data_IF_539805728764
#
_entry.id   IF_539805728764
#
_cell.length_a   1.000
_cell.length_b   1.000
_cell.length_c   1.000
_cell.angle_alpha   90.00
_cell.angle_beta   90.00
_cell.angle_gamma   90.00
#
_symmetry.space_group_name_H-M   'P 1'
#
loop_
_entity.id
_entity.type
_entity.pdbx_description
1 polymer ?
#
# COMPACT_ATOMS: atom_id res chain seq x y z
N UNK A 1 -4.36 -18.27 -4.56
CA UNK A 1 -4.12 -16.51 -4.44
C UNK A 1 -5.18 -16.41 -3.03
N UNK A 2 -4.67 -15.49 -2.59
CA UNK A 2 -5.00 -14.87 -0.90
C UNK A 2 -5.15 -13.30 -0.85
N UNK A 3 -6.25 -13.15 -0.36
CA UNK A 3 -6.39 -11.60 0.11
C UNK A 3 -6.40 -11.23 1.84
N UNK A 4 -5.26 -10.04 2.08
CA UNK A 4 -4.93 -9.64 2.91
C UNK A 4 -5.64 -8.41 3.26
N UNK A 5 -6.94 -8.82 4.73
CA UNK A 5 -7.22 -8.00 5.43
C UNK A 5 -6.82 -7.52 6.03
N UNK A 6 -6.47 -5.69 5.57
CA UNK A 6 -5.53 -4.95 6.93
C UNK A 6 -5.96 -4.56 8.16
N UNK A 7 -5.37 -4.53 9.32
CA UNK A 7 -5.39 -4.39 10.54
C UNK A 7 -4.83 -3.18 11.01
N UNK A 8 -5.14 -2.77 11.73
CA UNK A 8 -4.61 -1.23 12.76
C UNK A 8 -3.65 -1.50 13.26
N UNK A 9 -2.40 -0.95 12.05
CA UNK A 9 -1.14 -0.89 12.52
C UNK A 9 -0.51 0.57 13.29
N UNK A 10 0.35 0.33 14.20
CA UNK A 10 1.06 1.54 14.80
C UNK A 10 2.28 1.65 15.20
N UNK A 11 2.94 2.90 14.65
CA UNK A 11 4.15 3.14 14.62
C UNK A 11 4.98 2.93 16.16
N UNK A 12 5.98 2.49 16.69
CA UNK A 12 6.56 2.64 17.46
C UNK A 12 7.83 3.61 16.94
N UNK A 13 8.61 3.34 16.51
CA UNK A 13 9.80 4.00 16.10
C UNK A 13 9.98 4.30 14.67
N UNK A 14 10.76 5.13 14.08
CA UNK A 14 11.12 5.28 12.62
C UNK A 14 12.66 6.13 12.77
N UNK A 15 13.51 5.88 12.09
CA UNK A 15 15.25 6.84 11.65
C UNK A 15 13.95 8.16 11.29
N UNK A 16 13.25 8.32 10.21
CA UNK A 16 12.60 9.17 9.58
C UNK A 16 12.16 10.44 10.72
N UNK A 17 12.57 11.90 10.69
CA UNK A 17 11.96 12.32 11.56
C UNK A 17 10.94 13.44 11.27
N UNK A 18 9.85 13.84 11.94
CA UNK A 18 8.60 14.44 11.73
C UNK A 18 9.08 16.06 12.17
N UNK A 19 9.29 16.35 10.74
CA UNK A 19 9.94 17.89 11.02
C UNK A 19 9.27 18.72 9.50
N UNK A 20 8.50 18.18 8.81
CA UNK A 20 7.61 18.70 7.40
C UNK A 20 7.14 20.11 8.01
N UNK A 21 6.70 20.25 9.12
CA UNK A 21 6.50 21.48 9.49
C UNK A 21 6.53 22.05 11.01
N UNK A 22 6.48 22.93 11.96
CA UNK A 22 5.69 23.00 13.20
C UNK A 22 5.17 22.52 13.80
N UNK A 23 4.97 21.91 15.38
CA UNK A 23 3.47 21.62 15.78
C UNK A 23 2.50 22.89 16.11
N UNK A 24 1.11 22.66 15.47
CA UNK A 24 0.23 23.39 15.58
C UNK A 24 -0.01 23.89 17.45
N UNK A 25 0.13 25.21 17.85
CA UNK A 25 -0.60 25.45 18.81
C UNK A 25 -1.47 26.79 18.83
N UNK A 26 -2.29 26.54 20.03
CA UNK A 26 -3.53 27.33 19.82
C UNK A 26 -3.31 28.47 20.08
N UNK A 27 -2.38 29.03 20.84
CA UNK A 27 -2.00 30.42 21.07
C UNK A 27 -1.09 31.10 20.14
N UNK A 28 -0.70 30.58 18.97
CA UNK A 28 0.04 31.09 17.61
C UNK A 28 -0.96 31.73 16.74
N UNK A 29 -1.11 32.84 16.11
CA UNK A 29 -1.90 33.28 15.38
C UNK A 29 -0.66 32.90 13.64
N UNK A 30 -1.24 32.45 12.78
CA UNK A 30 -0.90 31.67 11.86
C UNK A 30 -1.68 32.28 10.43
N UNK A 31 -0.93 32.68 9.62
CA UNK A 31 -1.09 33.45 8.60
C UNK A 31 -1.18 32.82 7.26
N UNK A 32 -1.81 33.50 6.46
CA UNK A 32 -2.13 32.83 5.33
C UNK A 32 -0.89 31.79 4.39
N UNK A 33 -0.71 30.37 4.44
CA UNK A 33 0.53 30.02 3.70
C UNK A 33 1.33 29.11 4.73
N UNK A 34 1.20 29.48 5.78
CA UNK A 34 1.42 28.82 7.23
C UNK A 34 1.34 27.67 7.13
N UNK A 35 2.46 26.48 7.22
CA UNK A 35 2.15 25.05 7.40
C UNK A 35 2.24 24.80 8.78
N UNK A 36 1.66 23.48 9.27
CA UNK A 36 1.37 22.80 10.75
C UNK A 36 1.15 21.33 10.80
N UNK A 37 2.01 21.05 11.45
CA UNK A 37 1.74 19.43 12.02
C UNK A 37 0.61 19.36 13.11
N UNK A 38 -0.26 18.32 13.14
CA UNK A 38 -1.76 17.98 13.82
C UNK A 38 -2.00 17.06 13.47
N UNK A 39 -1.70 15.77 14.83
CA UNK A 39 -2.26 14.40 14.31
C UNK A 39 -1.43 13.23 13.02
N UNK A 40 -0.19 13.80 13.26
CA UNK A 40 0.72 13.48 11.49
C UNK A 40 0.41 13.75 10.89
N UNK A 41 -0.51 14.81 10.70
CA UNK A 41 -0.73 15.05 9.12
C UNK A 41 -0.30 17.06 9.21
N UNK A 42 0.00 17.21 7.84
CA UNK A 42 0.74 18.52 7.65
C UNK A 42 -0.80 19.40 6.80
N UNK A 43 -1.06 20.30 7.72
CA UNK A 43 -1.92 21.43 7.11
C UNK A 43 -1.32 22.77 6.43
N UNK A 44 -2.06 23.29 5.34
CA UNK A 44 -1.37 24.53 5.30
C UNK A 44 -3.26 26.02 5.19
N UNK A 45 -2.50 27.08 6.05
CA UNK A 45 -3.75 27.71 6.38
C UNK A 45 -3.92 28.43 5.15
N UNK A 46 -4.86 28.17 5.01
CA UNK A 46 -6.00 28.90 3.73
C UNK A 46 -6.27 30.61 4.78
N UNK A 47 -6.52 30.76 5.64
CA UNK A 47 -7.01 32.18 6.24
C UNK A 47 -6.31 32.73 7.44
N UNK A 48 -5.89 33.85 7.79
CA UNK A 48 -5.31 34.04 9.05
C UNK A 48 -6.49 33.19 10.41
N UNK A 49 -5.56 33.08 11.23
CA UNK A 49 -6.24 32.15 12.53
C UNK A 49 -5.61 32.11 13.06
N UNK A 50 -6.17 32.31 14.86
CA UNK A 50 -5.65 31.67 15.94
C UNK A 50 -6.56 30.89 16.60
N UNK A 51 -6.11 30.10 17.20
CA UNK A 51 -6.89 28.82 17.89
C UNK A 51 -7.82 28.26 17.23
N UNK A 52 -8.14 28.24 16.01
CA UNK A 52 -8.50 26.99 15.12
C UNK A 52 -7.84 25.76 14.83
N UNK A 53 -8.32 24.95 15.50
CA UNK A 53 -7.85 23.78 15.07
C UNK A 53 -7.89 23.07 14.04
N UNK A 54 -6.62 22.66 13.50
CA UNK A 54 -6.74 21.99 12.09
C UNK A 54 -7.61 21.08 11.55
N UNK A 55 -8.00 20.04 12.35
CA UNK A 55 -8.49 18.88 12.17
C UNK A 55 -10.09 18.89 12.22
N UNK A 56 -10.67 20.53 12.92
CA UNK A 56 -11.85 20.47 13.14
C UNK A 56 -12.37 21.35 12.08
N UNK A 57 -11.15 22.68 11.25
CA UNK A 57 -11.67 23.51 10.58
C UNK A 57 -10.41 23.34 8.77
N UNK A 58 -10.79 22.45 8.32
CA UNK A 58 -10.06 22.01 7.43
C UNK A 58 -11.13 21.46 6.37
N UNK A 59 -12.42 21.82 6.55
CA UNK A 59 -13.60 21.14 5.27
C UNK A 59 -14.70 22.56 5.81
N UNK A 60 -15.16 22.63 4.39
CA UNK A 60 -16.31 23.90 4.04
C UNK A 60 -16.12 25.56 3.45
N UNK A 61 -16.67 26.60 3.23
CA UNK A 61 -16.60 27.55 3.15
C UNK A 61 -15.54 28.19 4.15
N UNK A 62 -15.59 27.98 5.27
CA UNK A 62 -14.72 28.45 6.52
C UNK A 62 -13.83 27.99 6.51
N UNK A 63 -13.28 27.00 6.21
CA UNK A 63 -12.52 26.25 6.33
C UNK A 63 -11.01 27.27 6.41
N UNK A 64 -10.53 26.95 7.56
CA UNK A 64 -8.76 28.14 8.25
C UNK A 64 -7.81 26.86 7.70
N UNK A 65 -8.02 25.87 7.43
CA UNK A 65 -6.76 25.16 7.16
C UNK A 65 -7.02 24.40 5.38
N UNK A 66 -5.90 23.46 5.24
CA UNK A 66 -6.01 22.80 3.95
C UNK A 66 -5.45 21.29 4.38
N UNK A 67 -6.29 20.61 4.16
CA UNK A 67 -4.90 19.31 4.67
C UNK A 67 -4.13 19.01 2.94
N UNK A 68 -3.03 18.73 3.80
CA UNK A 68 -1.75 18.51 2.72
C UNK A 68 -1.60 17.39 2.06
N UNK A 69 -1.82 16.39 3.31
CA UNK A 69 -1.60 14.96 3.38
C UNK A 69 -1.07 14.39 4.68
N UNK A 70 -0.49 13.35 5.11
CA UNK A 70 0.56 12.76 5.96
C UNK A 70 2.07 13.76 6.14
N UNK A 71 2.42 13.13 7.39
CA UNK A 71 3.83 13.75 7.66
C UNK A 71 4.68 12.86 6.89
N UNK A 72 6.17 13.14 6.66
CA UNK A 72 6.83 12.21 5.68
C UNK A 72 7.32 11.11 6.35
N UNK A 73 6.99 10.76 7.58
CA UNK A 73 7.11 9.88 8.45
C UNK A 73 6.29 9.11 8.55
N UNK A 74 4.63 9.68 8.43
CA UNK A 74 3.58 8.90 8.54
C UNK A 74 3.02 8.36 6.71
N UNK A 75 3.95 8.76 6.18
CA UNK A 75 3.03 8.76 4.59
C UNK A 75 3.45 7.36 4.19
N UNK A 76 4.31 6.60 4.35
CA UNK A 76 4.16 4.77 4.62
C UNK A 76 2.83 4.35 5.89
N UNK A 77 2.28 5.02 6.28
CA UNK A 77 1.00 4.22 7.12
C UNK A 77 -0.34 4.86 6.42
N UNK A 78 -0.38 5.79 5.33
CA UNK A 78 -1.38 6.05 4.32
C UNK A 78 -1.96 4.79 3.91
N UNK A 79 -3.49 5.53 3.41
CA UNK A 79 -4.39 4.76 2.48
C UNK A 79 -3.69 4.93 0.49
N UNK A 80 -2.80 5.46 0.76
CA UNK A 80 -2.60 5.71 -0.37
C UNK A 80 -1.12 4.95 -0.59
N UNK A 81 -1.09 4.45 -1.81
CA UNK A 81 0.27 3.83 -2.59
C UNK A 81 1.50 4.90 -3.06
N UNK A 82 0.92 5.96 -3.49
CA UNK A 82 1.84 6.94 -4.32
C UNK A 82 2.27 8.03 -3.06
N UNK A 83 2.10 8.49 -2.37
CA UNK A 83 2.64 8.97 -0.80
C UNK A 83 3.90 7.97 -0.25
N UNK A 84 4.77 8.49 -0.26
CA UNK A 84 5.96 8.07 0.38
C UNK A 84 7.26 8.53 1.18
N UNK A 85 7.40 7.89 2.38
CA UNK A 85 8.00 7.90 3.39
C UNK A 85 9.71 8.03 2.76
N UNK A 86 10.26 9.26 2.71
CA UNK A 86 11.31 9.23 2.13
C UNK A 86 12.69 9.60 3.06
N UNK A 87 13.70 8.31 3.58
CA UNK A 87 14.66 9.01 4.31
C UNK A 87 15.70 9.76 3.82
N UNK A 88 16.78 11.05 4.80
CA UNK A 88 17.65 11.53 3.89
C UNK A 88 18.60 10.67 4.05
N UNK A 89 18.81 9.68 4.80
CA UNK A 89 20.31 8.86 4.92
C UNK A 89 19.66 8.01 4.33
N UNK A 90 21.20 7.04 3.64
CA UNK A 90 20.98 5.60 3.54
C UNK A 90 20.49 4.38 3.82
N UNK A 91 20.22 4.92 5.17
CA UNK A 91 19.52 3.90 5.82
C UNK A 91 17.97 4.26 6.57
N UNK A 92 16.88 3.52 6.14
CA UNK A 92 15.76 3.88 7.60
C UNK A 92 15.58 2.42 7.81
N UNK A 93 15.08 2.65 9.29
CA UNK A 93 14.70 1.78 10.21
C UNK A 93 12.96 2.35 10.44
N UNK A 94 12.18 0.93 10.54
CA UNK A 94 11.03 1.50 11.65
C UNK A 94 10.78 0.11 12.07
N UNK A 95 9.97 0.87 13.40
CA UNK A 95 9.17 -0.68 13.84
C UNK A 95 7.35 -0.52 14.18
N UNK A 96 6.71 -0.97 13.20
CA UNK A 96 5.38 -0.92 13.58
C UNK A 96 4.54 -2.28 14.96
N UNK A 97 3.44 -1.68 14.93
CA UNK A 97 2.96 -3.32 16.00
C UNK A 97 1.51 -3.48 15.42
N UNK A 98 1.38 -4.60 15.13
CA UNK A 98 0.12 -5.27 15.26
C UNK A 98 -0.42 -6.46 15.66
N UNK A 99 -1.53 -6.75 15.88
CA UNK A 99 -2.49 -7.85 16.91
C UNK A 99 -2.70 -8.94 15.43
N UNK A 100 -2.48 -10.11 15.96
CA UNK A 100 -2.99 -10.91 15.42
C UNK A 100 -2.79 -10.95 14.04
N UNK A 101 -2.13 -10.66 12.95
CA UNK A 101 -1.53 -11.00 12.06
C UNK A 101 -0.67 -11.83 11.13
N UNK A 102 -1.31 -12.19 10.19
CA UNK A 102 -0.39 -13.83 9.27
C UNK A 102 0.10 -13.09 8.56
N UNK A 103 0.39 -11.62 8.26
CA UNK A 103 0.70 -11.60 6.94
C UNK A 103 1.50 -10.11 7.20
N UNK A 104 2.04 -9.60 6.37
CA UNK A 104 2.63 -8.22 5.92
C UNK A 104 2.96 -8.12 4.58
N UNK A 105 2.69 -6.88 3.81
CA UNK A 105 3.15 -6.02 2.42
C UNK A 105 3.82 -4.85 2.46
N UNK A 106 5.11 -4.82 2.07
CA UNK A 106 5.28 -3.25 1.95
C UNK A 106 5.14 -3.07 0.26
N UNK A 107 4.86 -1.96 -0.09
CA UNK A 107 4.64 -1.58 -1.31
C UNK A 107 4.77 -0.50 -1.91
N UNK A 108 5.28 -0.08 -3.04
CA UNK A 108 5.89 0.62 -3.86
C UNK A 108 7.08 1.41 -2.57
N UNK A 109 8.04 0.50 -2.79
CA UNK A 109 9.15 0.58 -1.95
C UNK A 109 10.44 0.92 -2.92
N UNK A 110 11.84 2.50 -2.83
CA UNK A 110 12.74 2.21 -3.29
C UNK A 110 13.99 1.61 -2.37
N UNK A 111 14.45 0.47 -2.73
CA UNK A 111 15.33 0.10 -1.58
C UNK A 111 16.45 -0.76 -2.86
N UNK A 112 17.71 -0.98 -1.61
CA UNK A 112 18.60 -2.23 -2.77
C UNK A 112 18.40 -3.52 -1.98
N UNK A 113 18.13 -3.16 -0.27
CA UNK A 113 17.89 -4.30 0.02
C UNK A 113 17.55 -4.16 1.22
N UNK A 114 16.19 -5.50 2.09
CA UNK A 114 14.85 -5.11 2.77
C UNK A 114 15.25 -6.11 3.66
N UNK A 115 15.48 -6.04 4.99
CA UNK A 115 15.16 -6.86 6.06
C UNK A 115 14.13 -6.86 6.62
N UNK A 116 13.27 -7.43 6.97
CA UNK A 116 12.12 -8.07 7.39
C UNK A 116 12.31 -8.58 8.98
N UNK A 117 11.92 -8.47 10.03
CA UNK A 117 11.79 -8.97 11.33
C UNK A 117 10.72 -8.84 12.09
N UNK A 118 9.78 -9.76 12.40
CA UNK A 118 8.78 -9.97 13.22
C UNK A 118 9.21 -10.82 14.39
N UNK A 119 9.19 -10.08 15.57
CA UNK A 119 8.85 -10.77 17.58
C UNK A 119 7.69 -10.71 18.12
N UNK A 120 7.48 -11.23 18.68
CA UNK A 120 6.61 -11.73 19.53
C UNK A 120 6.32 -10.33 20.38
N UNK A 121 5.96 -10.51 21.29
CA UNK A 121 5.53 -9.50 22.18
C UNK A 121 6.38 -10.07 23.52
N UNK A 122 6.76 -10.92 23.78
CA UNK A 122 8.35 -11.60 24.49
C UNK A 122 9.78 -11.92 23.56
N UNK A 123 9.59 -10.46 22.65
CA UNK A 123 10.99 -10.61 21.95
C UNK A 123 11.37 -12.62 20.94
N UNK A 124 10.45 -13.45 20.70
CA UNK A 124 10.73 -13.81 20.19
C UNK A 124 10.63 -13.85 18.44
N UNK A 125 11.78 -13.96 17.86
CA UNK A 125 11.98 -13.63 16.39
C UNK A 125 10.96 -15.08 15.92
N UNK A 126 9.80 -14.98 14.82
CA UNK A 126 8.76 -15.28 14.62
C UNK A 126 9.17 -15.51 12.83
N UNK A 127 10.32 -14.38 12.41
CA UNK A 127 10.21 -13.93 11.07
C UNK A 127 11.65 -13.32 10.37
N UNK A 128 12.41 -13.79 10.30
CA UNK A 128 14.00 -12.98 9.61
C UNK A 128 14.31 -13.08 8.40
N UNK A 129 13.76 -12.02 7.16
CA UNK A 129 14.49 -12.48 5.72
C UNK A 129 15.25 -11.55 5.61
N UNK A 130 16.45 -11.46 5.05
CA UNK A 130 16.83 -10.40 4.21
C UNK A 130 16.76 -10.38 2.79
N UNK A 131 15.79 -9.99 2.28
CA UNK A 131 15.95 -9.73 0.39
C UNK A 131 16.55 -8.74 -0.34
N UNK A 132 17.30 -9.02 -1.23
CA UNK A 132 17.79 -8.25 -2.38
C UNK A 132 16.86 -7.67 -3.41
N UNK A 133 16.48 -6.92 -3.68
CA UNK A 133 15.82 -6.32 -4.68
C UNK A 133 16.03 -5.97 -5.90
N UNK A 134 17.38 -6.36 -6.19
CA UNK A 134 17.52 -7.05 -8.29
C UNK A 134 17.10 -7.83 -8.46
N UNK A 135 16.27 -7.84 -9.81
CA UNK A 135 16.09 -8.70 -10.48
C UNK A 135 16.82 -9.82 -10.99
N UNK A 136 16.82 -11.01 -10.98
CA UNK A 136 17.70 -12.02 -11.90
C UNK A 136 17.70 -11.36 -13.15
N UNK A 137 18.88 -11.31 -14.16
CA UNK A 137 18.57 -11.00 -15.52
C UNK A 137 18.92 -12.53 -16.28
N UNK A 138 18.25 -12.76 -17.65
CA UNK A 138 18.46 -13.73 -17.65
C UNK A 138 19.39 -13.49 -19.39
N UNK A 139 20.54 -13.82 -19.35
CA UNK A 139 21.63 -13.90 -20.04
C UNK A 139 22.46 -12.05 -20.28
N UNK A 140 23.85 -12.53 -20.58
CA UNK A 140 24.79 -11.43 -20.77
C UNK A 140 24.37 -10.15 -21.70
N UNK A 141 23.75 -9.94 -22.53
CA UNK A 141 23.95 -9.70 -23.39
C UNK A 141 22.36 -8.22 -22.34
N UNK A 142 21.73 -8.71 -21.84
CA UNK A 142 20.51 -7.93 -21.65
C UNK A 142 21.07 -7.35 -20.06
N UNK A 143 22.64 -7.92 -19.19
CA UNK A 143 23.16 -7.34 -18.19
C UNK A 143 23.87 -6.09 -18.19
N UNK A 144 24.12 -6.44 -19.58
CA UNK A 144 25.47 -5.63 -20.28
C UNK A 144 24.27 -3.77 -20.62
N UNK A 145 23.27 -3.99 -21.22
CA UNK A 145 22.50 -3.05 -21.93
C UNK A 145 21.03 -2.81 -21.89
N UNK A 146 20.55 -2.93 -20.77
CA UNK A 146 19.76 -2.86 -20.07
C UNK A 146 19.17 -2.58 -18.96
N UNK A 147 18.97 -1.48 -18.24
CA UNK A 147 18.45 -1.24 -17.13
C UNK A 147 18.21 -2.24 -16.48
N UNK A 148 18.99 -2.78 -14.92
CA UNK A 148 18.66 -3.49 -14.42
C UNK A 148 17.27 -2.95 -13.52
N UNK A 149 16.28 -4.24 -13.55
CA UNK A 149 14.75 -3.80 -13.26
C UNK A 149 14.79 -4.45 -11.69
N UNK A 150 14.44 -3.63 -10.50
CA UNK A 150 14.40 -3.93 -9.29
C UNK A 150 12.99 -4.27 -8.86
N UNK A 151 12.78 -4.99 -7.51
CA UNK A 151 11.08 -5.39 -6.70
C UNK A 151 10.77 -4.15 -6.43
N UNK A 152 9.82 -3.84 -6.18
CA UNK A 152 8.84 -2.50 -5.97
C UNK A 152 7.94 -2.50 -4.73
N UNK A 153 7.49 -3.96 -4.62
CA UNK A 153 6.59 -4.47 -4.10
C UNK A 153 6.91 -6.49 -3.19
N UNK A 154 6.81 -6.40 -1.88
CA UNK A 154 7.04 -7.49 -1.56
C UNK A 154 5.69 -7.63 -0.46
N UNK A 155 5.47 -8.70 -0.74
CA UNK A 155 4.60 -9.48 0.23
C UNK A 155 4.60 -10.89 0.90
N UNK A 156 4.46 -10.94 2.24
CA UNK A 156 4.73 -12.12 3.19
C UNK A 156 3.70 -12.40 3.51
N UNK A 157 3.58 -13.98 3.50
CA UNK A 157 1.92 -14.39 4.03
C UNK A 157 2.73 -15.77 5.14
N UNK A 158 1.73 -16.72 5.54
CA UNK A 158 2.34 -17.82 6.59
C UNK A 158 2.92 -17.27 7.83
N UNK A 159 2.65 -16.13 8.23
CA UNK A 159 3.46 -15.36 9.72
C UNK A 159 2.91 -16.61 10.35
N UNK A 160 3.68 -17.16 11.61
CA UNK A 160 3.15 -17.25 13.08
C UNK A 160 1.93 -16.23 13.52
N UNK A 161 0.97 -16.84 14.08
CA UNK A 161 -0.02 -15.91 14.84
C UNK A 161 0.22 -15.03 16.26
N UNK A 162 0.58 -14.28 16.45
CA UNK A 162 0.88 -13.71 18.07
C UNK A 162 0.12 -12.75 18.22
N UNK A 163 -0.52 -12.98 19.75
CA UNK A 163 -1.86 -11.69 20.03
C UNK A 163 -1.02 -9.84 19.83
N UNK A 164 0.25 -9.88 20.12
CA UNK A 164 1.08 -9.04 19.66
C UNK A 164 2.29 -9.03 19.00
N UNK A 165 2.55 -8.49 18.16
CA UNK A 165 3.72 -8.79 17.28
C UNK A 165 4.80 -6.82 16.60
N UNK A 166 5.27 -7.09 16.71
CA UNK A 166 6.53 -6.39 16.74
C UNK A 166 7.12 -6.30 15.42
N UNK A 167 6.82 -5.62 13.90
CA UNK A 167 7.36 -5.83 12.55
C UNK A 167 8.63 -4.85 12.87
N UNK A 168 10.08 -5.00 12.64
CA UNK A 168 10.98 -4.32 12.43
C UNK A 168 11.52 -4.05 11.10
N UNK A 169 11.28 -3.24 10.28
CA UNK A 169 11.72 -3.11 8.85
C UNK A 169 13.52 -2.39 8.59
N UNK A 170 14.16 -3.07 8.12
CA UNK A 170 15.58 -2.02 7.48
C UNK A 170 15.50 -1.92 6.32
N UNK A 171 15.07 -0.77 5.46
CA UNK A 171 15.37 -0.54 3.84
C UNK A 171 17.01 0.06 4.21
N UNK A 172 17.71 -0.35 2.77
CA UNK A 172 18.90 0.27 2.62
C UNK A 172 19.25 0.34 1.18
N UNK A 173 19.61 2.08 0.97
CA UNK A 173 19.64 2.61 -0.73
C UNK A 173 20.45 3.65 -0.76
N UNK A 174 21.47 3.80 -1.17
CA UNK A 174 21.89 4.95 -1.73
C UNK A 174 21.48 6.12 -2.24
N UNK A 175 20.92 7.33 -1.90
CA UNK A 175 20.56 8.51 -2.15
C UNK A 175 19.37 8.56 -1.29
N UNK A 176 18.96 7.54 -0.04
CA UNK A 176 17.59 7.91 0.64
C UNK A 176 16.84 6.51 0.35
N UNK A 177 16.46 5.70 1.22
CA UNK A 177 15.12 4.48 0.54
C UNK A 177 13.96 5.10 0.63
N UNK A 178 12.71 4.78 0.06
CA UNK A 178 11.34 5.36 -0.13
C UNK A 178 10.69 4.27 -0.04
N UNK A 179 9.63 4.41 1.08
CA UNK A 179 8.65 3.25 1.30
C UNK A 179 7.31 4.14 0.87
N UNK A 180 6.34 3.51 0.21
CA UNK A 180 4.67 3.78 -0.01
C UNK A 180 4.05 3.46 0.52
N UNK A 181 3.74 2.05 1.24
CA UNK A 181 2.91 1.25 2.03
C UNK A 181 2.98 0.25 2.54
N UNK A 182 2.96 0.20 4.02
CA UNK A 182 3.07 -1.05 4.91
C UNK A 182 1.55 -1.39 5.39
N UNK A 183 1.46 -2.59 5.12
CA UNK A 183 0.17 -3.30 5.24
C UNK A 183 0.83 -4.33 6.15
N UNK A 184 -0.36 -4.79 7.45
CA UNK A 184 -0.04 -5.95 8.31
C UNK A 184 -1.97 -5.82 8.71
N UNK A 185 -1.97 -7.45 8.29
CA UNK A 185 -2.83 -7.78 8.32
C UNK A 185 -3.42 -9.49 8.56
N UNK A 186 -4.72 -10.10 8.53
CA UNK A 186 -4.70 -11.20 8.16
C UNK A 186 -4.81 -12.19 7.05
N UNK A 187 -4.65 -12.92 6.63
CA UNK A 187 -4.28 -13.34 5.23
C UNK A 187 -5.65 -14.70 4.97
N UNK A 188 -6.04 -14.15 3.95
CA UNK A 188 -7.63 -15.09 3.93
C UNK A 188 -7.18 -16.12 2.43
N UNK A 189 -6.61 -17.31 2.53
CA UNK A 189 -6.61 -18.28 1.11
C UNK A 189 -8.33 -18.22 0.25
N UNK A 190 -8.26 -17.21 -0.59
CA UNK A 190 -10.10 -17.24 -1.21
C UNK A 190 -9.85 -18.09 -2.31
N UNK A 191 -8.90 -18.83 -3.16
CA UNK A 191 -9.15 -19.63 -3.95
C UNK A 191 -7.70 -20.06 -5.13
N UNK A 192 -7.35 -21.16 -5.70
CA UNK A 192 -6.27 -20.86 -6.81
C UNK A 192 -6.24 -20.10 -7.64
N UNK A 193 -5.68 -19.23 -8.13
CA UNK A 193 -5.80 -18.25 -9.51
C UNK A 193 -5.36 -19.23 -10.58
N UNK A 194 -6.29 -19.03 -11.51
CA UNK A 194 -6.51 -19.67 -12.87
C UNK A 194 -5.47 -19.17 -14.32
N UNK A 195 -5.44 -19.61 -14.82
CA UNK A 195 -4.44 -19.07 -15.93
C UNK A 195 -5.42 -17.96 -16.99
N UNK A 196 -5.11 -17.30 -17.59
CA UNK A 196 -6.22 -16.56 -18.44
C UNK A 196 -6.31 -15.03 -17.57
N UNK A 197 -6.32 -14.93 -16.81
CA UNK A 197 -6.02 -13.79 -16.12
C UNK A 197 -5.80 -12.30 -16.63
N UNK A 198 -6.64 -11.61 -16.94
CA UNK A 198 -6.58 -10.04 -17.15
C UNK A 198 -6.63 -9.03 -16.74
N UNK A 199 -5.39 -8.39 -17.32
CA UNK A 199 -4.31 -7.70 -16.21
C UNK A 199 -4.70 -5.91 -17.05
N UNK A 200 -5.15 -4.93 -16.36
CA UNK A 200 -5.58 -3.71 -17.31
C UNK A 200 -5.17 -2.50 -16.22
N UNK A 201 -5.18 -1.50 -17.15
CA UNK A 201 -5.11 -0.01 -16.36
C UNK A 201 -6.46 0.78 -16.51
N UNK A 202 -7.32 1.69 -15.11
CA UNK A 202 -7.89 2.52 -15.79
C UNK A 202 -7.19 3.70 -15.49
N UNK A 203 -7.26 4.56 -16.43
CA UNK A 203 -6.38 5.97 -17.15
C UNK A 203 -6.99 6.78 -16.80
N UNK A 204 -7.23 7.99 -16.00
CA UNK A 204 -7.80 9.01 -15.43
C UNK A 204 -7.93 9.85 -16.53
N UNK A 205 -6.44 10.12 -17.34
CA UNK A 205 -6.08 10.63 -18.38
C UNK A 205 -7.39 11.26 -19.24
N UNK A 206 -7.41 12.88 -19.33
CA UNK A 206 -8.48 13.64 -20.20
C UNK A 206 -7.27 14.24 -21.54
N UNK A 207 -7.81 13.70 -23.05
CA UNK A 207 -7.71 14.28 -23.77
C UNK A 207 -8.90 14.75 -23.91
N UNK A 208 -8.13 16.97 -24.41
CA UNK A 208 -8.81 17.52 -24.73
C UNK A 208 -8.55 17.79 -26.15
N UNK A 209 -9.34 18.30 -27.32
CA UNK A 209 -8.87 18.62 -28.28
C UNK A 209 -9.99 19.51 -28.82
N UNK A 210 -9.05 20.48 -29.21
CA UNK A 210 -9.56 21.83 -29.09
C UNK A 210 -9.65 22.02 -30.82
N UNK A 211 -11.03 23.58 -31.18
CA UNK A 211 -11.22 23.13 -32.16
C UNK A 211 -10.77 23.85 -33.45
N UNK A 212 -9.36 23.90 -33.50
CA UNK A 212 -8.55 23.77 -34.39
C UNK A 212 -7.35 22.40 -34.85
N UNK A 213 -8.04 21.13 -33.79
CA UNK A 213 -7.59 20.04 -33.95
C UNK A 213 -6.26 19.92 -33.34
N UNK A 214 -5.90 20.76 -32.20
CA UNK A 214 -4.46 20.56 -31.34
C UNK A 214 -5.02 19.16 -29.92
N UNK A 215 -4.83 18.54 -30.09
CA UNK A 215 -4.82 17.55 -28.72
C UNK A 215 -4.00 18.06 -27.46
N UNK A 216 -4.39 17.98 -26.77
CA UNK A 216 -3.71 18.37 -25.16
C UNK A 216 -4.16 17.61 -23.85
N UNK A 217 -2.66 16.87 -24.30
CA UNK A 217 -3.15 15.50 -23.31
C UNK A 217 -2.89 16.14 -21.85
N UNK A 218 -4.21 16.22 -20.61
CA UNK A 218 -3.84 16.24 -19.28
C UNK A 218 -3.41 14.61 -18.49
N UNK A 219 -2.11 14.45 -18.59
CA UNK A 219 -2.57 13.55 -18.12
C UNK A 219 -3.02 13.29 -16.40
N UNK A 220 -3.53 12.05 -15.85
CA UNK A 220 -4.17 12.44 -14.67
C UNK A 220 -3.32 11.18 -13.83
N UNK A 221 -3.64 10.89 -12.77
CA UNK A 221 -3.54 9.42 -11.97
C UNK A 221 -3.73 7.90 -12.99
N UNK A 222 -3.25 6.73 -12.78
CA UNK A 222 -3.54 5.62 -13.07
C UNK A 222 -4.08 4.48 -12.29
N UNK A 223 -5.23 3.72 -12.03
CA UNK A 223 -5.17 2.72 -11.21
C UNK A 223 -5.14 1.57 -11.65
N UNK A 224 -4.18 0.61 -11.39
CA UNK A 224 -4.19 -0.82 -11.67
C UNK A 224 -5.76 -1.58 -12.01
N UNK A 225 -6.07 -2.09 -12.74
CA UNK A 225 -7.58 -3.07 -12.76
C UNK A 225 -7.17 -4.61 -13.58
N UNK A 226 -7.46 -5.43 -12.16
CA UNK A 226 -7.20 -6.98 -12.55
C UNK A 226 -8.40 -8.04 -12.55
N UNK A 227 -8.64 -8.14 -13.30
CA UNK A 227 -9.89 -9.32 -13.23
C UNK A 227 -9.44 -10.78 -13.05
N UNK A 228 -9.33 -11.66 -12.31
CA UNK A 228 -8.72 -12.79 -11.53
C UNK A 228 -9.59 -13.40 -11.86
N UNK A 229 -9.74 -14.95 -12.06
CA UNK A 229 -10.51 -16.10 -12.67
C UNK A 229 -9.86 -16.89 -11.40
N UNK A 230 -10.45 -17.39 -10.46
CA UNK A 230 -10.40 -18.36 -9.66
C UNK A 230 -11.46 -19.74 -9.67
N UNK A 231 -10.35 -20.72 -9.19
CA UNK A 231 -11.19 -21.95 -8.87
C UNK A 231 -11.29 -22.19 -7.26
N UNK A 232 -12.20 -22.18 -6.95
CA UNK A 232 -12.67 -23.12 -5.53
C UNK A 232 -13.63 -24.31 -5.60
N UNK A 233 -13.61 -25.08 -4.38
CA UNK A 233 -14.49 -26.34 -4.31
C UNK A 233 -15.58 -25.42 -3.86
N UNK A 234 -16.79 -26.10 -4.04
CA UNK A 234 -18.11 -25.80 -3.66
C UNK A 234 -18.60 -25.57 -1.65
N UNK A 235 -17.89 -26.26 -1.11
CA UNK A 235 -17.92 -26.09 0.15
C UNK A 235 -17.30 -24.71 1.20
N UNK A 236 -16.20 -24.25 0.09
CA UNK A 236 -15.48 -23.31 0.94
C UNK A 236 -16.26 -21.79 -0.33
N UNK A 237 -17.25 -22.01 -0.99
CA UNK A 237 -18.46 -21.01 -1.84
C UNK A 237 -18.92 -19.93 -1.00
N UNK A 238 -19.17 -19.88 0.29
CA UNK A 238 -20.01 -19.45 1.28
C UNK A 238 -19.49 -19.27 2.53
N UNK A 239 -18.37 -19.42 2.68
CA UNK A 239 -17.35 -19.30 3.37
C UNK A 239 -16.23 -17.84 2.55
N UNK A 240 -16.17 -17.87 1.29
CA UNK A 240 -15.87 -17.15 0.28
C UNK A 240 -15.90 -15.53 0.30
N UNK A 241 -17.22 -15.78 -0.22
CA UNK A 241 -18.47 -15.10 -0.05
C UNK A 241 -18.70 -14.20 1.43
N UNK A 242 -18.83 -14.15 2.39
CA UNK A 242 -18.71 -13.98 3.22
C UNK A 242 -17.70 -13.17 3.77
N UNK A 243 -16.44 -13.36 3.33
CA UNK A 243 -15.30 -12.80 3.40
C UNK A 243 -15.27 -11.46 2.79
N UNK A 244 -15.94 -12.10 1.30
CA UNK A 244 -15.78 -10.81 0.24
C UNK A 244 -17.36 -9.67 0.57
N UNK A 245 -18.05 -10.30 1.31
CA UNK A 245 -19.14 -9.40 1.53
C UNK A 245 -18.55 -8.64 3.01
N UNK A 246 -17.65 -8.98 3.77
CA UNK A 246 -17.39 -8.37 4.54
C UNK A 246 -16.38 -6.64 4.08
N UNK A 247 -15.32 -7.18 3.44
CA UNK A 247 -14.23 -6.50 2.55
C UNK A 247 -14.66 -5.80 1.53
N UNK A 248 -16.24 -5.45 1.15
CA UNK A 248 -17.36 -4.92 0.39
C UNK A 248 -16.96 -3.40 0.37
N UNK A 249 -15.75 -2.06 -0.52
CA UNK A 249 -16.15 -1.34 0.02
C UNK A 249 -14.90 -0.71 0.82
N UNK A 250 -14.09 -1.66 1.52
CA UNK A 250 -13.12 -1.53 1.91
C UNK A 250 -11.64 -2.06 1.32
N UNK A 251 -10.39 -0.96 1.04
CA UNK A 251 -9.39 -1.39 0.59
C UNK A 251 -8.85 -2.75 1.07
N UNK A 252 -8.37 -3.43 0.65
CA UNK A 252 -7.37 -4.59 1.03
C UNK A 252 -6.42 -4.85 -0.22
N UNK A 253 -5.47 -5.77 -0.04
CA UNK A 253 -4.35 -6.41 -0.49
C UNK A 253 -4.50 -7.84 -1.12
N UNK A 254 -4.80 -8.07 -2.49
CA UNK A 254 -5.34 -8.28 -3.58
C UNK A 254 -4.29 -9.29 -4.16
N UNK A 255 -3.50 -10.61 -3.82
CA UNK A 255 -2.25 -11.32 -4.33
C UNK A 255 -2.62 -12.80 -4.87
N UNK A 256 -2.70 -12.09 -6.23
CA UNK A 256 -3.31 -13.30 -7.28
C UNK A 256 -2.11 -14.17 -7.84
N UNK A 257 -0.77 -14.83 -6.72
CA UNK A 257 0.16 -15.29 -7.07
C UNK A 257 0.71 -16.08 -5.75
N UNK A 258 0.51 -17.20 -5.58
CA UNK A 258 0.47 -17.75 -4.59
C UNK A 258 2.58 -18.18 -4.22
N UNK A 259 3.06 -17.54 -4.84
CA UNK A 259 4.85 -17.37 -4.68
C UNK A 259 4.91 -16.14 -4.08
N UNK A 260 5.50 -16.29 -2.66
CA UNK A 260 5.67 -15.64 -1.94
C UNK A 260 7.18 -15.05 -1.86
N UNK A 261 7.46 -13.95 -1.78
CA UNK A 261 8.59 -13.05 -1.87
C UNK A 261 9.14 -12.34 -3.16
N UNK A 262 10.34 -12.94 -3.67
CA UNK A 262 11.03 -12.83 -4.79
C UNK A 262 10.65 -13.63 -5.97
N UNK A 263 9.96 -13.04 -6.59
CA UNK A 263 9.31 -13.92 -7.79
C UNK A 263 7.65 -13.78 -7.66
N UNK A 264 7.28 -13.27 -6.58
CA UNK A 264 5.60 -12.96 -6.64
C UNK A 264 5.44 -11.65 -8.18
N UNK A 265 4.33 -12.44 -8.83
CA UNK A 265 3.97 -11.17 -9.98
C UNK A 265 3.19 -10.16 -9.63
N UNK A 266 4.35 -9.28 -9.52
CA UNK A 266 3.93 -7.54 -9.53
C UNK A 266 2.48 -7.10 -9.96
N UNK A 267 2.30 -7.82 -10.90
CA UNK A 267 1.19 -7.41 -11.72
C UNK A 267 0.28 -8.03 -11.09
N UNK A 268 0.21 -9.14 -10.78
CA UNK A 268 -0.89 -9.72 -10.33
C UNK A 268 -0.98 -9.43 -8.24
N UNK A 269 -0.43 -8.08 -7.85
CA UNK A 269 -0.25 -7.84 -6.27
C UNK A 269 -1.02 -6.66 -6.50
N UNK A 270 -2.23 -6.19 -6.19
CA UNK A 270 -3.16 -4.94 -6.37
C UNK A 270 -3.49 -4.85 -4.61
N UNK A 271 -3.44 -3.16 -4.05
CA UNK A 271 -3.97 -2.79 -3.01
C UNK A 271 -5.05 -2.04 -3.89
N UNK A 272 -6.60 -2.46 -3.10
CA UNK A 272 -7.24 -1.34 -3.77
C UNK A 272 -8.75 -2.15 -3.05
N UNK A 273 -10.04 -1.66 -3.90
CA UNK A 273 -11.44 -2.33 -2.95
C UNK A 273 -11.83 -3.62 -4.25
N UNK A 274 -12.49 -3.96 -3.71
CA UNK A 274 -13.70 -4.90 -4.32
C UNK A 274 -14.48 -4.23 -5.43
N UNK A 275 -14.36 -4.37 -6.96
CA UNK A 275 -15.31 -3.68 -7.51
C UNK A 275 -16.96 -4.63 -7.74
N UNK A 276 -16.18 -5.48 -8.36
CA UNK A 276 -17.31 -6.53 -8.37
C UNK A 276 -16.83 -7.75 -7.77
N UNK A 277 -17.76 -9.23 -8.15
CA UNK A 277 -17.45 -10.25 -7.99
C UNK A 277 -18.62 -11.51 -8.95
N UNK A 278 -18.35 -12.63 -9.54
CA UNK A 278 -19.09 -13.48 -9.71
C UNK A 278 -18.76 -15.09 -9.66
N UNK A 279 -19.75 -15.65 -9.46
CA UNK A 279 -19.51 -17.24 -9.19
C UNK A 279 -20.37 -18.02 -10.18
N UNK A 280 -19.86 -19.28 -10.70
CA UNK A 280 -20.37 -19.71 -11.73
C UNK A 280 -20.27 -21.11 -11.12
N UNK A 281 -20.99 -21.84 -10.90
CA UNK A 281 -21.34 -23.22 -10.53
C UNK A 281 -21.07 -24.36 -11.63
N UNK A 282 -19.71 -24.81 -12.07
CA UNK A 282 -19.57 -25.41 -13.39
C UNK A 282 -19.64 -26.75 -13.28
N UNK A 283 -19.30 -27.67 -12.35
CA UNK A 283 -19.80 -28.73 -11.68
C UNK A 283 -19.73 -29.06 -10.37
N UNK A 284 -19.68 -30.44 -9.89
CA UNK A 284 -20.47 -30.78 -8.01
C UNK A 284 -19.42 -30.10 -7.70
N UNK A 285 -18.25 -30.55 -8.25
CA UNK A 285 -16.91 -30.22 -7.30
C UNK A 285 -15.91 -28.74 -8.13
N UNK A 286 -16.66 -27.87 -8.33
CA UNK A 286 -16.05 -27.34 -9.46
C UNK A 286 -16.51 -25.96 -9.45
N UNK A 287 -16.42 -24.75 -8.81
CA UNK A 287 -16.99 -23.55 -8.98
C UNK A 287 -16.13 -22.43 -9.71
N UNK A 288 -16.13 -21.46 -10.94
CA UNK A 288 -15.37 -20.52 -11.34
C UNK A 288 -16.12 -19.44 -10.81
N UNK A 289 -15.08 -19.12 -10.37
CA UNK A 289 -15.16 -17.37 -9.56
C UNK A 289 -13.88 -16.31 -10.73
N UNK A 290 -15.07 -14.98 -10.75
CA UNK A 290 -14.02 -14.16 -11.13
C UNK A 290 -14.11 -13.10 -10.05
N UNK A 291 -12.96 -12.00 -9.55
CA UNK A 291 -13.06 -11.12 -9.20
C UNK A 291 -12.13 -9.82 -9.67
N UNK A 292 -13.04 -9.09 -9.86
CA UNK A 292 -12.50 -7.52 -10.30
C UNK A 292 -12.24 -6.79 -9.60
N UNK A 293 -11.04 -6.32 -9.04
CA UNK A 293 -10.06 -5.57 -8.35
C UNK A 293 -9.77 -4.18 -9.09
N UNK A 294 -9.82 -2.89 -8.38
CA UNK A 294 -9.88 -1.84 -8.46
C UNK A 294 -8.61 -1.18 -7.59
N UNK A 295 -7.43 -0.87 -8.23
CA UNK A 295 -6.32 -0.13 -7.71
C UNK A 295 -6.31 1.28 -6.81
N UNK A 296 -6.19 1.17 -5.58
CA UNK A 296 -6.24 2.77 -5.08
C UNK A 296 -4.96 3.22 -5.39
N UNK A 297 -4.32 4.17 -5.78
CA UNK A 297 -2.79 4.79 -5.89
C UNK A 297 -3.07 6.10 -5.00
#
# INVERSE_FOLDING_TARGET
MKLIEPQAIRLLSSTVPENDAPAWSAGTGYQIGDSVIHEHRVYKAVTASTGKQPDQHCEGTDAAWRLMGPTNRYAMLDQYVSTQTVAAEDVMTFAVTFNRCTAFALLNFKATSIRAVVKDGDGLVMYDRTVNTLKDVDGYWKYYFLPLERIVDQAVTNIPVSPVATLEVTLTQEGGPALGQVIAGQAWPIGTTQYNTRLGIRDYSRKDTDEFGNTRLVKRANAKRTSLLLYLHPSRLDSVREILARMHGLPALWLGDDNEGIGSYQSLTVWGWLEDWSATVIGPNEVSMNIDVQGLK
#
